data_IF_314028162908
#
_entry.id   IF_314028162908
#
_cell.length_a   1.000
_cell.length_b   1.000
_cell.length_c   1.000
_cell.angle_alpha   90.00
_cell.angle_beta   90.00
_cell.angle_gamma   90.00
#
_symmetry.space_group_name_H-M   'P 1'
#
loop_
_entity.id
_entity.type
_entity.pdbx_description
1 polymer ?
#
# COMPACT_ATOMS: atom_id res chain seq x y z
N UNK A 1 9.99 2.38 -50.01
CA UNK A 1 9.22 1.32 -50.65
C UNK A 1 9.46 1.72 -52.06
N UNK A 2 8.69 2.75 -53.17
CA UNK A 2 8.53 2.56 -54.68
C UNK A 2 10.12 3.32 -54.80
N UNK A 3 10.74 4.28 -54.20
CA UNK A 3 12.44 4.63 -54.71
C UNK A 3 13.11 3.33 -54.55
N UNK A 4 12.92 2.35 -53.59
CA UNK A 4 13.75 0.90 -53.50
C UNK A 4 13.75 0.24 -55.26
N UNK A 5 12.03 0.27 -55.59
CA UNK A 5 11.61 -0.52 -56.50
C UNK A 5 12.06 -0.04 -57.38
N UNK A 6 12.44 1.49 -57.87
CA UNK A 6 12.92 1.82 -58.83
C UNK A 6 14.67 2.06 -58.89
N UNK A 7 15.26 1.89 -57.71
CA UNK A 7 16.47 1.59 -57.74
C UNK A 7 17.21 0.54 -58.27
N UNK A 8 16.01 -0.74 -58.22
CA UNK A 8 16.35 -2.22 -58.14
C UNK A 8 15.86 -2.33 -60.17
N UNK A 9 14.59 -1.73 -60.66
CA UNK A 9 14.45 -1.97 -62.01
C UNK A 9 14.21 -0.40 -62.83
N UNK A 10 15.14 -0.21 -63.10
CA UNK A 10 15.16 1.15 -63.32
C UNK A 10 14.28 1.73 -64.67
N UNK A 11 14.84 0.52 -65.65
CA UNK A 11 14.12 0.79 -66.57
C UNK A 11 12.96 0.11 -67.18
N UNK A 12 12.41 -0.84 -66.03
CA UNK A 12 10.49 -0.93 -65.90
C UNK A 12 9.70 0.36 -65.07
N UNK A 13 10.57 1.13 -64.26
CA UNK A 13 9.82 2.13 -63.36
C UNK A 13 10.17 3.54 -63.92
N UNK A 14 11.13 3.55 -64.43
CA UNK A 14 11.10 4.90 -65.93
C UNK A 14 9.63 4.92 -66.85
N UNK A 15 8.81 4.27 -66.57
CA UNK A 15 7.51 3.93 -67.21
C UNK A 15 6.90 5.02 -66.39
N UNK A 16 6.15 6.19 -66.56
CA UNK A 16 5.53 6.57 -65.56
C UNK A 16 3.98 6.08 -65.55
N UNK A 17 3.51 5.13 -66.03
CA UNK A 17 2.15 4.70 -66.36
C UNK A 17 2.38 3.41 -65.14
N UNK A 18 3.25 2.23 -65.33
CA UNK A 18 3.61 1.38 -64.55
C UNK A 18 3.84 2.19 -63.08
N UNK A 19 4.29 3.15 -63.05
CA UNK A 19 4.55 3.65 -61.17
C UNK A 19 3.13 4.09 -60.73
N UNK A 20 2.24 4.55 -61.63
CA UNK A 20 1.38 4.70 -61.32
C UNK A 20 -0.09 3.88 -60.77
N UNK A 21 0.17 2.65 -61.73
CA UNK A 21 -0.32 1.53 -61.72
C UNK A 21 0.07 0.62 -59.74
N UNK A 22 1.09 0.69 -59.87
CA UNK A 22 1.99 0.35 -58.51
C UNK A 22 1.06 1.54 -57.42
N UNK A 23 1.20 2.11 -57.59
CA UNK A 23 1.06 3.26 -56.61
C UNK A 23 -0.39 3.25 -56.44
N UNK A 24 -1.66 3.24 -57.11
CA UNK A 24 -3.00 2.78 -57.09
C UNK A 24 -3.21 1.69 -56.21
N UNK A 25 -2.43 0.47 -57.17
CA UNK A 25 -2.40 -1.03 -56.32
C UNK A 25 -1.83 -0.80 -54.71
N UNK A 26 -1.11 -0.03 -54.72
CA UNK A 26 -0.41 0.33 -52.99
C UNK A 26 -1.77 0.68 -52.13
N UNK A 27 -2.41 1.87 -52.70
CA UNK A 27 -3.50 2.53 -52.37
C UNK A 27 -4.57 1.78 -52.07
N UNK A 28 -4.68 1.33 -52.81
CA UNK A 28 -6.47 0.36 -52.49
C UNK A 28 -5.96 -0.52 -51.24
N UNK A 29 -4.61 -1.46 -51.17
CA UNK A 29 -4.72 -2.39 -50.53
C UNK A 29 -3.81 -1.97 -49.00
N UNK A 30 -3.48 -1.01 -48.95
CA UNK A 30 -2.79 -0.32 -47.23
C UNK A 30 -3.64 0.66 -46.64
N UNK A 31 -4.61 -0.24 -46.26
CA UNK A 31 -5.48 0.52 -45.49
C UNK A 31 -5.65 -0.50 -44.20
N UNK A 32 -5.65 -0.27 -42.83
CA UNK A 32 -5.93 -1.08 -41.81
C UNK A 32 -7.45 -0.37 -41.52
N UNK A 33 -7.82 -1.79 -41.62
CA UNK A 33 -9.64 -2.07 -41.46
C UNK A 33 -10.09 -1.14 -40.19
N UNK A 34 -11.54 -0.01 -40.02
CA UNK A 34 -12.03 0.81 -39.40
C UNK A 34 -12.25 -0.66 -37.94
N UNK A 35 -12.50 -1.75 -38.10
CA UNK A 35 -13.07 -2.93 -37.15
C UNK A 35 -11.34 -3.33 -36.27
N UNK A 36 -10.55 -2.92 -37.36
CA UNK A 36 -9.28 -4.19 -36.50
C UNK A 36 -8.88 -3.03 -35.65
N UNK A 37 -8.57 -1.42 -35.72
CA UNK A 37 -8.67 -0.11 -35.08
C UNK A 37 -8.92 -0.40 -34.04
N UNK A 38 -11.04 -0.26 -34.19
CA UNK A 38 -11.37 -0.45 -32.43
C UNK A 38 -10.98 -1.70 -32.26
N UNK A 39 -10.85 -2.81 -32.48
CA UNK A 39 -10.64 -4.01 -31.73
C UNK A 39 -9.46 -3.87 -31.01
N UNK A 40 -8.38 -3.32 -31.70
CA UNK A 40 -7.36 -3.70 -31.26
C UNK A 40 -6.96 -2.10 -30.12
N UNK A 41 -7.33 -1.17 -30.45
CA UNK A 41 -7.19 0.31 -30.01
C UNK A 41 -7.94 0.91 -28.86
N UNK A 42 -9.78 0.02 -29.51
CA UNK A 42 -10.76 0.86 -28.35
C UNK A 42 -10.55 0.17 -27.26
N UNK A 43 -10.89 -1.50 -28.02
CA UNK A 43 -11.76 -2.43 -26.91
C UNK A 43 -10.34 -3.00 -26.03
N UNK A 44 -9.29 -3.79 -27.01
CA UNK A 44 -8.64 -4.45 -26.49
C UNK A 44 -7.28 -3.56 -25.10
N UNK A 45 -6.73 -2.46 -25.96
CA UNK A 45 -5.57 -1.34 -25.88
C UNK A 45 -6.64 -0.79 -24.51
N UNK A 46 -7.62 -0.34 -24.66
CA UNK A 46 -8.77 0.58 -23.51
C UNK A 46 -9.09 -0.27 -22.42
N UNK A 47 -9.65 -1.77 -22.85
CA UNK A 47 -10.07 -2.75 -21.66
C UNK A 47 -8.51 -3.03 -20.45
N UNK A 48 -7.35 -3.03 -21.33
CA UNK A 48 -6.42 -3.44 -20.70
C UNK A 48 -5.76 -2.32 -19.48
N UNK A 49 -5.99 -0.88 -20.29
CA UNK A 49 -5.54 0.42 -19.43
C UNK A 49 -6.25 0.58 -18.16
N UNK A 50 -8.02 0.15 -18.73
CA UNK A 50 -8.42 0.23 -17.81
C UNK A 50 -8.80 -0.69 -16.55
N UNK A 51 -8.32 -1.85 -16.42
CA UNK A 51 -8.11 -2.88 -15.59
C UNK A 51 -6.98 -2.68 -15.05
N UNK A 52 -5.98 -1.66 -15.35
CA UNK A 52 -4.90 -1.66 -14.81
C UNK A 52 -5.38 -0.13 -13.74
N UNK A 53 -5.94 0.70 -14.53
CA UNK A 53 -6.25 1.65 -13.39
C UNK A 53 -7.43 1.45 -12.88
N UNK A 54 -8.03 0.60 -12.16
CA UNK A 54 -8.81 -0.39 -11.30
C UNK A 54 -8.20 -0.98 -10.39
N UNK A 55 -6.60 -1.46 -10.67
CA UNK A 55 -6.00 -2.39 -10.03
C UNK A 55 -5.54 -1.21 -8.98
N UNK A 56 -4.88 -0.12 -9.60
CA UNK A 56 -3.97 0.64 -8.83
C UNK A 56 -5.08 1.74 -8.03
N UNK A 57 -6.49 1.82 -8.39
CA UNK A 57 -7.28 2.36 -7.78
C UNK A 57 -7.40 1.66 -6.15
N UNK A 58 -7.81 0.51 -6.41
CA UNK A 58 -7.97 -0.06 -5.20
C UNK A 58 -6.89 -0.47 -4.54
N UNK A 59 -5.45 -0.87 -5.21
CA UNK A 59 -4.48 -0.55 -4.00
C UNK A 59 -4.46 1.26 -3.55
N UNK A 60 -4.36 1.87 -4.04
CA UNK A 60 -4.64 3.08 -3.52
C UNK A 60 -5.09 3.15 -2.28
N UNK A 61 -6.73 2.45 -2.38
CA UNK A 61 -7.31 2.72 -1.39
C UNK A 61 -7.37 1.84 -0.23
N UNK A 62 -6.86 0.89 -0.21
CA UNK A 62 -6.53 -0.10 0.77
C UNK A 62 -5.21 0.72 1.54
N UNK A 63 -4.21 1.54 0.61
CA UNK A 63 -2.89 2.24 1.42
C UNK A 63 -3.64 3.19 2.00
N UNK A 64 -4.59 4.16 1.76
CA UNK A 64 -5.25 5.25 2.33
C UNK A 64 -6.26 4.60 3.55
N UNK A 65 -6.65 3.34 3.24
CA UNK A 65 -7.54 3.11 4.71
C UNK A 65 -6.84 2.07 6.05
N UNK A 66 -5.64 1.48 5.72
CA UNK A 66 -4.66 1.08 6.43
C UNK A 66 -4.32 2.19 7.03
N UNK A 67 -3.47 3.39 6.37
CA UNK A 67 -3.09 4.57 7.02
C UNK A 67 -3.89 5.10 8.07
N UNK A 68 -5.37 5.20 7.16
CA UNK A 68 -6.10 5.93 8.41
C UNK A 68 -6.61 5.69 9.68
N UNK A 69 -6.31 4.03 9.73
CA UNK A 69 -6.92 3.22 10.22
C UNK A 69 -5.62 3.07 11.63
N UNK A 70 -4.55 2.82 10.89
CA UNK A 70 -3.07 3.20 12.12
C UNK A 70 -3.30 4.71 12.86
N UNK A 71 -3.74 5.62 12.49
CA UNK A 71 -3.26 7.00 13.10
C UNK A 71 -4.73 6.77 13.99
N UNK A 72 -5.91 6.22 13.58
CA UNK A 72 -7.44 6.80 14.49
C UNK A 72 -6.55 5.47 15.50
N UNK A 73 -6.04 4.24 15.40
CA UNK A 73 -5.82 3.52 16.92
C UNK A 73 -4.63 4.27 17.79
N UNK A 74 -3.70 5.28 16.51
CA UNK A 74 -2.46 5.47 17.92
C UNK A 74 -3.07 6.45 18.54
N UNK A 75 -3.65 7.41 18.00
CA UNK A 75 -4.84 8.95 18.47
C UNK A 75 -5.15 8.24 19.47
N UNK A 76 -6.61 7.36 19.53
CA UNK A 76 -6.88 6.69 20.75
C UNK A 76 -5.73 6.68 21.78
N UNK A 77 -5.19 5.22 21.54
CA UNK A 77 -4.25 5.02 21.88
C UNK A 77 -3.76 5.96 23.07
N UNK A 78 -3.03 7.05 22.42
CA UNK A 78 -2.35 8.19 23.25
C UNK A 78 -3.55 8.72 24.19
N UNK A 79 -4.94 9.22 23.88
CA UNK A 79 -6.02 9.61 24.27
C UNK A 79 -6.08 8.97 25.61
N UNK A 80 -6.04 7.73 25.78
CA UNK A 80 -6.41 6.48 26.74
C UNK A 80 -5.30 6.62 27.53
N UNK A 81 -4.06 6.29 27.19
CA UNK A 81 -2.88 7.10 28.42
C UNK A 81 -2.93 7.82 29.26
N UNK A 82 -3.11 9.49 28.15
CA UNK A 82 -3.61 10.64 28.48
C UNK A 82 -4.98 10.65 30.12
N UNK A 83 -5.60 10.14 29.81
CA UNK A 83 -6.79 9.66 30.60
C UNK A 83 -6.45 9.12 32.07
N UNK A 84 -5.83 7.72 31.60
CA UNK A 84 -5.79 7.07 32.97
C UNK A 84 -4.74 7.15 33.18
N UNK A 85 -3.17 7.33 32.38
CA UNK A 85 -2.04 8.22 33.09
C UNK A 85 -2.11 9.22 34.08
N UNK A 86 -3.28 9.94 34.30
CA UNK A 86 -3.34 10.95 35.06
C UNK A 86 -4.17 10.36 36.18
N UNK A 87 -4.73 9.37 36.32
CA UNK A 87 -6.00 8.85 37.16
C UNK A 87 -5.07 8.48 38.13
N UNK A 88 -3.86 7.53 37.52
CA UNK A 88 -2.75 6.84 38.67
C UNK A 88 -2.01 7.99 39.44
N UNK A 89 -1.75 9.48 39.24
CA UNK A 89 -0.93 10.13 39.75
C UNK A 89 -1.93 11.08 41.13
N UNK A 90 -3.33 11.08 40.55
CA UNK A 90 -4.01 11.84 40.77
C UNK A 90 -4.27 10.70 42.58
N UNK A 91 -4.13 9.71 42.69
CA UNK A 91 -4.41 9.12 44.10
C UNK A 91 -3.42 8.89 45.09
N UNK A 92 -2.31 9.60 44.61
CA UNK A 92 -0.63 10.42 45.86
C UNK A 92 -1.36 11.29 47.06
N UNK A 93 -2.66 12.16 46.32
CA UNK A 93 -2.78 13.86 47.26
C UNK A 93 -3.93 13.54 48.45
N UNK A 94 -3.64 12.70 49.33
CA UNK A 94 -4.19 13.09 50.57
C UNK A 94 -3.56 14.05 51.28
N UNK A 95 -4.04 14.94 51.88
CA UNK A 95 -2.96 15.57 52.93
C UNK A 95 -3.43 15.09 53.84
N UNK A 96 -2.46 14.58 54.29
CA UNK A 96 -1.93 14.15 55.88
C UNK A 96 -2.55 14.69 56.81
N UNK A 97 -3.91 15.06 57.11
CA UNK A 97 -4.66 16.27 58.03
C UNK A 97 -4.85 14.76 59.62
N UNK A 98 -4.08 14.63 60.15
CA UNK A 98 -3.67 13.88 61.54
C UNK A 98 -2.63 13.86 62.08
N UNK A 99 -1.86 15.17 61.54
CA UNK A 99 -0.63 15.36 63.11
C UNK A 99 -0.80 16.50 63.26
N UNK A 100 -1.69 16.24 64.48
CA UNK A 100 -1.36 16.99 65.71
C UNK A 100 -2.23 16.23 66.72
N UNK A 101 -0.86 16.21 67.96
CA UNK A 101 -1.73 15.54 69.40
C UNK A 101 -2.13 13.94 69.65
N UNK A 102 -1.08 12.94 69.22
CA UNK A 102 -0.86 12.67 71.01
C UNK A 102 0.27 12.27 70.97
N UNK A 103 1.23 12.21 71.90
CA UNK A 103 1.78 11.47 72.35
C UNK A 103 1.47 10.41 73.20
N UNK A 104 2.25 9.09 73.11
CA UNK A 104 2.69 8.19 74.17
C UNK A 104 3.07 6.64 73.55
N UNK A 105 4.47 6.71 74.43
CA UNK A 105 4.72 5.34 74.50
C UNK A 105 5.48 4.04 73.45
N UNK A 106 6.75 3.93 73.57
CA UNK A 106 6.90 2.21 73.56
C UNK A 106 7.09 1.59 72.50
N UNK A 107 8.09 0.73 71.77
CA UNK A 107 8.87 0.27 72.47
C UNK A 107 9.65 -0.71 71.32
N UNK A 108 10.35 -0.81 70.81
CA UNK A 108 11.43 -1.51 70.03
C UNK A 108 11.10 -2.30 69.06
N UNK A 109 11.86 -2.55 67.71
CA UNK A 109 13.06 -3.22 67.80
C UNK A 109 13.26 -3.81 66.31
N UNK A 110 14.52 -3.18 65.59
CA UNK A 110 15.18 -4.30 64.44
C UNK A 110 14.49 -4.31 63.20
N UNK A 111 15.43 -3.62 61.88
CA UNK A 111 15.80 -4.17 60.86
C UNK A 111 15.44 -5.46 60.64
N UNK A 112 15.43 -5.49 59.05
CA UNK A 112 16.12 -5.53 58.02
C UNK A 112 15.19 -5.08 56.22
N UNK A 113 15.98 -5.25 55.57
CA UNK A 113 15.30 -5.05 54.09
C UNK A 113 16.20 -6.57 52.98
N UNK A 114 15.55 -7.29 52.30
CA UNK A 114 15.71 -8.12 51.33
C UNK A 114 15.06 -7.89 50.39
N UNK A 115 15.34 -7.11 49.23
CA UNK A 115 15.87 -8.30 47.92
C UNK A 115 15.00 -8.93 47.12
N UNK A 116 15.12 -9.20 46.16
CA UNK A 116 15.39 -8.54 44.86
C UNK A 116 14.36 -9.77 43.68
N UNK A 117 14.62 -8.99 42.30
CA UNK A 117 14.45 -10.23 41.05
C UNK A 117 13.80 -10.01 40.16
N UNK A 118 13.84 -9.12 39.15
CA UNK A 118 13.48 -9.47 37.99
C UNK A 118 13.61 -10.73 37.24
N UNK A 119 12.72 -10.92 36.41
CA UNK A 119 12.90 -12.35 35.12
C UNK A 119 11.51 -11.64 34.10
N UNK A 120 11.84 -10.92 32.79
CA UNK A 120 11.97 -11.77 31.90
C UNK A 120 11.63 -12.19 30.79
N UNK A 121 11.43 -11.76 29.80
CA UNK A 121 10.73 -12.14 28.66
C UNK A 121 10.92 -13.77 28.04
N UNK A 122 9.62 -13.75 27.37
CA UNK A 122 9.31 -15.07 26.61
C UNK A 122 8.96 -14.72 25.16
N UNK A 123 9.40 -14.32 23.96
CA UNK A 123 9.17 -13.82 22.87
C UNK A 123 8.97 -15.87 22.13
N UNK A 124 7.97 -15.79 22.06
CA UNK A 124 7.47 -16.68 20.72
C UNK A 124 6.80 -17.07 19.46
N UNK A 125 8.04 -16.65 18.61
CA UNK A 125 7.46 -16.40 16.84
C UNK A 125 7.12 -18.03 16.72
N UNK A 126 5.89 -18.30 16.24
CA UNK A 126 6.00 -19.32 15.66
C UNK A 126 5.06 -19.09 13.87
N UNK A 127 5.79 -19.72 12.97
CA UNK A 127 5.15 -19.63 11.76
C UNK A 127 4.77 -20.52 11.28
N UNK A 128 4.06 -20.36 10.10
CA UNK A 128 3.79 -21.34 9.10
C UNK A 128 2.17 -21.73 8.32
N UNK A 129 1.54 -21.50 7.77
CA UNK A 129 1.43 -21.75 6.07
C UNK A 129 0.20 -22.48 6.12
N UNK A 130 -0.43 -21.98 5.54
CA UNK A 130 -1.97 -22.36 4.77
C UNK A 130 -1.89 -23.67 3.80
N UNK A 131 -2.92 -24.78 3.64
CA UNK A 131 -2.91 -24.86 2.43
C UNK A 131 -4.50 -25.42 2.21
N UNK A 132 -4.94 -24.82 0.82
CA UNK A 132 -6.31 -25.14 0.34
C UNK A 132 -7.01 -26.10 0.23
N UNK A 133 -8.31 -26.30 0.19
CA UNK A 133 -9.65 -27.29 -0.04
C UNK A 133 -10.34 -26.57 -0.83
N UNK A 134 -10.58 -27.84 -1.72
CA UNK A 134 -11.61 -27.77 -2.80
C UNK A 134 -12.60 -28.49 -3.11
N UNK A 135 -13.89 -28.09 -3.34
CA UNK A 135 -15.14 -28.77 -3.60
C UNK A 135 -16.09 -27.81 -4.25
#
# INVERSE_FOLDING_TARGET
MMKCAEDQCPHVLSNGRVQQEIRLACKEKNFLSSDFVRSCVAEQAGTDVMNKVNELNLAVAAHVSDRTTDEVIETLSRSYKALVGDMSKKRSSTPDVLRSRSRVSSDSSRNDPNDTYSMADTISQQSDQSPLVSS
#
